data_IF_827513309075
#
_entry.id   IF_827513309075
#
_cell.length_a   1.000
_cell.length_b   1.000
_cell.length_c   1.000
_cell.angle_alpha   90.00
_cell.angle_beta   90.00
_cell.angle_gamma   90.00
#
_symmetry.space_group_name_H-M   'P 1'
#
loop_
_entity.id
_entity.type
_entity.pdbx_description
1 polymer ?
#
# COMPACT_ATOMS: atom_id res chain seq x y z
N UNK A 1 26.44 -49.49 54.09
CA UNK A 1 27.17 -49.01 53.26
C UNK A 1 25.87 -49.77 51.46
N UNK A 2 25.33 -48.60 51.21
CA UNK A 2 24.84 -48.99 49.59
C UNK A 2 23.99 -47.03 49.71
N UNK A 3 24.49 -46.83 48.42
CA UNK A 3 24.21 -45.46 47.97
C UNK A 3 22.92 -45.22 47.29
N UNK A 4 22.24 -43.96 48.05
CA UNK A 4 21.00 -43.39 46.76
C UNK A 4 22.22 -42.44 45.95
N UNK A 5 20.82 -43.21 44.80
CA UNK A 5 21.88 -42.25 43.55
C UNK A 5 20.44 -41.40 42.87
N UNK A 6 20.52 -39.85 43.39
CA UNK A 6 20.25 -39.46 42.77
C UNK A 6 20.15 -38.81 41.11
N UNK A 7 19.55 -39.03 40.51
CA UNK A 7 18.89 -38.61 38.63
C UNK A 7 18.87 -37.27 38.68
N UNK A 8 19.33 -36.48 38.81
CA UNK A 8 19.77 -35.20 38.67
C UNK A 8 19.72 -34.80 36.65
N UNK A 9 18.47 -33.97 36.64
CA UNK A 9 17.74 -33.89 35.29
C UNK A 9 19.20 -32.94 34.56
N UNK A 10 19.38 -32.92 33.25
CA UNK A 10 19.80 -31.90 32.47
C UNK A 10 18.47 -31.68 31.34
N UNK A 11 17.77 -30.46 31.81
CA UNK A 11 16.70 -29.95 30.73
C UNK A 11 17.42 -29.09 29.92
N UNK A 12 18.10 -29.87 28.15
CA UNK A 12 18.34 -28.48 27.80
C UNK A 12 18.28 -27.50 27.56
N UNK A 13 18.52 -26.41 27.34
CA UNK A 13 17.71 -25.54 27.12
C UNK A 13 17.58 -25.24 25.15
N UNK A 14 16.66 -25.07 25.01
CA UNK A 14 15.63 -25.27 24.27
C UNK A 14 16.39 -23.49 23.23
N UNK A 15 17.22 -23.91 22.47
CA UNK A 15 17.27 -22.63 21.49
C UNK A 15 15.71 -21.92 20.75
N UNK A 16 15.61 -20.82 21.35
CA UNK A 16 14.53 -20.41 20.64
C UNK A 16 14.75 -20.06 19.44
N UNK A 17 14.75 -20.59 18.09
CA UNK A 17 14.51 -20.13 17.25
C UNK A 17 14.70 -18.97 17.25
N UNK A 18 15.48 -17.90 15.94
CA UNK A 18 15.57 -16.59 15.73
C UNK A 18 13.95 -16.10 15.21
N UNK A 19 13.66 -15.31 16.42
CA UNK A 19 12.44 -14.38 16.35
C UNK A 19 13.00 -13.93 14.79
N UNK A 20 12.08 -14.04 13.79
CA UNK A 20 12.52 -12.92 12.30
C UNK A 20 12.52 -11.57 12.76
N UNK A 21 13.94 -11.23 12.21
CA UNK A 21 14.14 -9.56 12.56
C UNK A 21 12.95 -8.98 11.88
N UNK A 22 12.58 -8.02 12.57
CA UNK A 22 11.64 -6.89 12.62
C UNK A 22 11.97 -6.09 11.22
N UNK A 23 11.06 -6.32 10.27
CA UNK A 23 11.09 -5.97 8.72
C UNK A 23 11.33 -4.38 9.38
N UNK A 24 13.03 -3.98 8.53
CA UNK A 24 12.94 -2.21 7.95
C UNK A 24 12.19 -1.03 8.74
N UNK A 25 11.91 -1.09 9.34
CA UNK A 25 10.91 0.33 10.03
C UNK A 25 11.51 1.40 9.53
N UNK A 26 10.84 1.81 8.21
CA UNK A 26 11.12 3.10 7.66
C UNK A 26 9.71 4.36 8.69
N UNK A 27 9.90 5.11 9.09
CA UNK A 27 8.67 6.05 9.44
C UNK A 27 8.23 6.13 8.20
N UNK A 28 6.42 4.87 8.23
CA UNK A 28 6.19 4.82 6.96
C UNK A 28 5.18 6.33 6.89
N UNK A 29 4.76 7.42 7.88
CA UNK A 29 4.30 8.32 7.71
C UNK A 29 4.83 9.29 7.16
N UNK A 30 6.17 9.65 7.51
CA UNK A 30 6.99 10.32 6.66
C UNK A 30 7.53 10.00 4.88
N UNK A 31 7.08 8.82 4.84
CA UNK A 31 7.12 8.50 3.35
C UNK A 31 5.69 8.62 2.73
N UNK A 32 4.81 8.29 2.88
CA UNK A 32 3.45 8.68 2.60
C UNK A 32 3.81 10.48 2.35
N UNK A 33 3.77 11.27 3.39
CA UNK A 33 3.83 12.42 3.22
C UNK A 33 5.19 12.81 1.74
N UNK A 34 5.79 12.28 2.24
CA UNK A 34 6.71 13.03 1.15
C UNK A 34 6.64 12.63 -0.23
N UNK A 35 5.94 11.00 0.10
CA UNK A 35 5.82 10.69 -1.31
C UNK A 35 4.42 11.45 -2.34
N UNK A 36 3.20 11.93 -1.34
CA UNK A 36 2.15 12.37 -1.64
C UNK A 36 2.80 14.13 -1.61
N UNK A 37 3.78 14.67 -1.04
CA UNK A 37 4.60 16.16 -2.21
C UNK A 37 4.67 15.94 -2.95
N UNK A 38 5.70 14.95 -3.56
CA UNK A 38 6.22 14.66 -4.39
C UNK A 38 5.50 14.76 -6.21
N UNK A 39 4.36 14.39 -5.44
CA UNK A 39 2.90 14.32 -6.31
C UNK A 39 2.58 15.43 -6.43
N UNK A 40 2.23 16.85 -5.97
CA UNK A 40 1.94 17.85 -5.37
C UNK A 40 0.47 17.45 -4.77
N UNK A 41 0.71 16.74 -3.64
CA UNK A 41 -0.83 16.54 -3.09
C UNK A 41 -0.08 16.91 -1.46
N UNK A 42 -0.71 17.76 -1.16
CA UNK A 42 -0.81 17.63 0.93
C UNK A 42 -1.30 16.54 2.01
N UNK A 43 -0.51 15.87 2.41
CA UNK A 43 -0.40 15.03 3.22
C UNK A 43 -1.82 15.17 4.50
N UNK A 44 -1.98 16.28 4.72
CA UNK A 44 -3.06 16.61 5.94
C UNK A 44 -4.15 17.34 5.81
N UNK A 45 -4.49 17.00 3.92
CA UNK A 45 -5.34 17.18 3.45
C UNK A 45 -6.45 15.62 3.17
N UNK A 46 -5.79 14.54 3.51
CA UNK A 46 -6.25 13.15 3.42
C UNK A 46 -6.00 12.45 4.93
N UNK A 47 -7.16 11.63 4.88
CA UNK A 47 -7.04 10.37 5.94
C UNK A 47 -6.15 9.47 5.53
N UNK A 48 -5.03 9.41 6.28
CA UNK A 48 -4.14 8.22 6.20
C UNK A 48 -4.72 7.16 7.26
N UNK A 49 -5.09 5.97 6.71
CA UNK A 49 -5.64 5.13 7.25
C UNK A 49 -4.76 4.00 7.62
N UNK A 50 -3.76 3.83 8.78
CA UNK A 50 -3.12 2.68 8.85
C UNK A 50 -3.61 1.62 9.37
N UNK A 51 -3.07 0.45 9.05
CA UNK A 51 -3.45 -0.91 9.17
C UNK A 51 -3.96 -1.57 10.47
N UNK A 52 -3.42 -0.78 11.50
CA UNK A 52 -4.11 -0.61 12.56
C UNK A 52 -5.23 -0.15 12.51
N UNK A 53 -5.75 0.97 11.97
CA UNK A 53 -7.20 1.65 11.98
C UNK A 53 -8.10 0.85 10.93
N UNK A 54 -7.24 0.02 10.29
CA UNK A 54 -8.71 -1.00 9.31
C UNK A 54 -8.75 -2.36 10.31
N UNK A 55 -7.90 -2.50 10.71
CA UNK A 55 -7.87 -3.65 11.86
C UNK A 55 -8.71 -3.49 12.89
N UNK A 56 -8.90 -2.48 13.44
CA UNK A 56 -9.93 -1.73 14.43
C UNK A 56 -11.19 -1.54 14.14
N UNK A 57 -11.84 -1.33 12.44
CA UNK A 57 -12.79 -0.91 11.71
C UNK A 57 -13.55 -1.54 11.25
N UNK A 58 -12.86 -3.13 10.99
CA UNK A 58 -13.53 -4.13 10.07
C UNK A 58 -13.49 -4.00 8.26
N UNK A 59 -13.60 -5.02 7.72
CA UNK A 59 -13.37 -4.90 6.21
C UNK A 59 -14.11 -3.98 6.01
N UNK A 60 -15.57 -4.09 5.99
CA UNK A 60 -16.66 -2.58 5.69
C UNK A 60 -16.09 -1.23 5.51
N UNK A 61 -15.84 -0.90 6.60
CA UNK A 61 -15.24 0.45 6.43
C UNK A 61 -13.75 0.75 6.25
N UNK A 62 -13.01 -0.69 5.95
CA UNK A 62 -11.97 -0.58 5.31
C UNK A 62 -11.98 -0.02 3.86
N UNK A 63 -13.20 -0.79 3.07
CA UNK A 63 -13.91 -0.77 1.80
C UNK A 63 -14.41 1.13 1.93
N UNK A 64 -14.59 1.39 2.89
CA UNK A 64 -15.18 2.75 3.03
C UNK A 64 -14.23 3.79 2.93
N UNK A 65 -13.19 3.70 3.25
CA UNK A 65 -12.33 4.45 3.11
C UNK A 65 -11.74 4.71 1.49
N UNK A 66 -11.51 3.72 0.83
CA UNK A 66 -11.57 3.90 -0.82
C UNK A 66 -12.61 5.27 -1.09
N UNK A 67 -12.38 6.39 -0.74
CA UNK A 67 -12.66 7.32 -1.54
C UNK A 67 -11.72 8.73 -1.61
N UNK A 68 -12.34 9.89 -2.24
CA UNK A 68 -11.45 10.82 -3.02
C UNK A 68 -10.48 11.76 -1.96
N UNK A 69 -10.92 11.41 -0.80
CA UNK A 69 -9.78 12.07 0.37
C UNK A 69 -9.13 10.61 1.36
N UNK A 70 -8.81 9.53 0.69
CA UNK A 70 -7.73 8.64 1.76
C UNK A 70 -6.68 7.94 0.87
N UNK A 71 -5.73 7.57 2.11
CA UNK A 71 -4.81 6.76 0.83
C UNK A 71 -5.10 6.10 2.33
N UNK A 72 -4.59 4.51 1.85
CA UNK A 72 -4.62 3.59 2.20
C UNK A 72 -3.57 2.71 2.37
N UNK A 73 -2.64 1.94 2.88
CA UNK A 73 -1.82 0.92 3.18
C UNK A 73 -1.69 -0.05 4.15
N UNK A 74 -0.90 -1.22 3.73
CA UNK A 74 -0.71 -2.15 4.33
C UNK A 74 0.40 -2.53 5.45
N UNK A 75 0.53 -3.01 6.51
CA UNK A 75 1.69 -2.88 7.31
C UNK A 75 2.82 -4.15 6.99
N UNK A 76 2.52 -4.81 6.24
CA UNK A 76 2.97 -5.69 5.79
C UNK A 76 3.57 -5.66 4.36
N UNK A 77 3.22 -4.36 3.90
CA UNK A 77 4.02 -4.01 2.68
C UNK A 77 5.61 -3.21 3.67
N UNK A 78 6.57 -3.82 2.10
CA UNK A 78 7.83 -3.13 2.72
C UNK A 78 7.88 -1.79 2.45
N UNK A 79 8.48 -1.37 3.32
CA UNK A 79 8.70 0.20 3.06
C UNK A 79 9.49 0.42 1.80
N UNK A 80 10.38 -0.30 1.09
CA UNK A 80 10.76 0.38 -0.35
C UNK A 80 9.18 0.45 -1.35
N UNK A 81 8.34 -0.67 -0.66
CA UNK A 81 7.10 0.00 -2.12
C UNK A 81 6.00 0.99 -1.82
N UNK A 82 6.36 1.26 -0.47
CA UNK A 82 5.21 2.36 0.09
C UNK A 82 5.47 3.52 -0.67
N UNK A 83 5.92 4.27 -1.38
CA UNK A 83 5.86 5.35 -2.26
C UNK A 83 5.16 4.68 -3.34
N UNK A 84 5.37 3.50 -4.05
CA UNK A 84 4.70 2.94 -5.00
C UNK A 84 3.07 2.63 -4.91
N UNK A 85 2.85 1.94 -3.30
CA UNK A 85 1.73 2.19 -2.97
C UNK A 85 0.58 3.51 -2.96
N UNK A 86 1.32 4.28 -2.49
CA UNK A 86 0.51 5.67 -1.93
C UNK A 86 0.04 6.38 -3.85
N UNK A 87 1.42 6.52 -4.84
CA UNK A 87 1.30 6.84 -5.76
C UNK A 87 -0.29 6.01 -6.70
N UNK A 88 -0.35 4.36 -6.31
CA UNK A 88 -1.69 4.01 -6.83
C UNK A 88 -2.82 4.57 -6.36
N UNK A 89 -2.65 4.15 -4.55
CA UNK A 89 -3.86 5.34 -4.04
C UNK A 89 -4.58 6.71 -4.37
N UNK A 90 -3.31 7.11 -4.49
CA UNK A 90 -3.60 8.25 -5.17
C UNK A 90 -4.11 8.55 -6.45
N UNK A 91 -3.89 7.65 -7.51
CA UNK A 91 -4.37 7.72 -8.90
C UNK A 91 -5.66 7.46 -8.54
N UNK A 92 -6.60 6.24 -7.94
CA UNK A 92 -7.29 6.41 -7.44
C UNK A 92 -8.42 7.76 -7.13
N UNK A 93 -7.64 8.22 -6.24
CA UNK A 93 -8.46 10.07 -5.86
C UNK A 93 -8.37 11.16 -7.11
N UNK A 94 -7.57 10.79 -7.93
CA UNK A 94 -7.49 11.69 -9.23
C UNK A 94 -8.41 11.16 -9.81
N UNK A 95 -8.91 9.74 -9.97
CA UNK A 95 -9.80 9.14 -10.73
C UNK A 95 -11.06 9.53 -10.26
N UNK A 96 -11.29 9.43 -9.03
CA UNK A 96 -12.74 9.56 -8.54
C UNK A 96 -12.68 11.32 -8.63
N UNK A 97 -11.82 12.34 -8.40
CA UNK A 97 -12.11 13.79 -8.65
C UNK A 97 -12.12 14.09 -9.69
N UNK A 98 -12.06 13.57 -11.07
CA UNK A 98 -11.98 13.53 -12.46
C UNK A 98 -13.49 13.07 -13.22
N UNK A 99 -14.17 12.18 -12.18
CA UNK A 99 -15.43 11.90 -12.62
C UNK A 99 -16.57 12.19 -11.40
N UNK A 100 -15.98 12.75 -10.35
CA UNK A 100 -16.59 13.39 -9.23
C UNK A 100 -17.22 12.50 -8.14
N UNK A 101 -17.01 11.08 -8.24
CA UNK A 101 -16.65 9.89 -7.33
C UNK A 101 -16.77 8.96 -7.89
N UNK A 102 -15.86 8.16 -7.04
CA UNK A 102 -15.35 6.30 -6.86
C UNK A 102 -16.22 5.99 -8.00
N UNK A 103 -17.53 5.60 -7.61
CA UNK A 103 -18.25 4.69 -8.25
C UNK A 103 -18.44 5.01 -9.79
N UNK A 104 -18.28 6.58 -10.38
CA UNK A 104 -18.37 7.11 -11.32
C UNK A 104 -16.97 6.60 -12.14
N UNK A 105 -16.10 6.89 -11.50
CA UNK A 105 -14.70 6.51 -12.04
C UNK A 105 -14.29 4.96 -12.49
N UNK A 106 -15.06 4.07 -10.95
CA UNK A 106 -15.47 2.96 -11.41
C UNK A 106 -16.03 2.19 -12.77
N UNK A 107 -17.68 3.07 -13.36
CA UNK A 107 -18.14 2.98 -14.17
C UNK A 107 -17.30 3.26 -15.51
N UNK A 108 -16.62 4.01 -15.24
CA UNK A 108 -15.74 4.84 -16.66
C UNK A 108 -14.63 4.39 -17.16
N UNK A 109 -13.60 3.49 -15.85
CA UNK A 109 -12.81 2.91 -16.45
C UNK A 109 -12.73 1.40 -16.31
N UNK A 110 -13.97 0.45 -15.27
CA UNK A 110 -14.45 -0.58 -15.70
C UNK A 110 -13.07 -1.50 -14.91
N UNK A 111 -12.78 -2.29 -16.04
CA UNK A 111 -11.23 -3.54 -15.28
C UNK A 111 -10.04 -2.31 -15.33
N UNK A 112 -10.52 -1.07 -15.76
CA UNK A 112 -8.86 -0.66 -16.27
C UNK A 112 -8.47 0.33 -15.18
N UNK A 113 -9.40 0.28 -14.34
CA UNK A 113 -9.13 1.12 -12.56
C UNK A 113 -8.09 0.84 -12.40
N UNK A 114 -7.47 0.16 -12.14
CA UNK A 114 -6.34 -0.52 -11.15
C UNK A 114 -4.97 -0.61 -12.33
N UNK A 115 -4.94 -1.20 -13.29
CA UNK A 115 -4.21 -0.45 -14.53
C UNK A 115 -3.51 0.44 -14.22
N UNK A 116 -4.57 1.44 -14.59
CA UNK A 116 -4.44 2.66 -14.66
C UNK A 116 -3.76 3.56 -13.31
N UNK A 117 -4.28 3.02 -12.29
CA UNK A 117 -3.26 3.15 -11.17
C UNK A 117 -2.01 3.24 -10.61
N UNK A 118 -1.60 1.64 -11.17
CA UNK A 118 -0.46 1.18 -11.35
C UNK A 118 0.54 1.71 -12.46
N UNK A 119 -0.08 2.20 -13.29
CA UNK A 119 0.59 2.88 -14.33
C UNK A 119 1.05 4.64 -14.42
N UNK A 120 -0.02 4.82 -13.15
CA UNK A 120 0.34 6.28 -12.58
C UNK A 120 1.51 6.41 -11.80
N UNK A 121 1.87 4.97 -10.79
CA UNK A 121 2.53 4.69 -10.19
C UNK A 121 4.10 4.66 -11.04
N UNK A 122 4.17 4.00 -11.81
CA UNK A 122 5.23 3.62 -13.57
C UNK A 122 6.07 5.31 -13.70
N UNK A 123 4.62 5.55 -14.39
CA UNK A 123 4.84 7.41 -14.95
C UNK A 123 5.80 7.80 -13.62
N UNK A 124 5.06 8.22 -12.45
CA UNK A 124 6.12 8.79 -11.67
C UNK A 124 7.19 8.62 -10.69
N UNK A 125 8.26 7.62 -11.38
CA UNK A 125 9.06 6.81 -11.39
C UNK A 125 9.45 5.87 -10.00
N UNK A 126 8.09 5.01 -9.87
CA UNK A 126 8.19 4.13 -9.31
C UNK A 126 7.59 2.48 -9.95
N UNK A 127 8.26 2.07 -10.23
CA UNK A 127 7.99 0.61 -11.60
C UNK A 127 7.86 -0.48 -10.94
N UNK A 128 8.64 -0.76 -9.41
CA UNK A 128 8.98 -1.82 -8.77
C UNK A 128 7.96 -2.36 -7.83
N UNK A 129 6.80 -2.28 -7.78
CA UNK A 129 5.21 -2.50 -7.34
C UNK A 129 4.09 -2.32 -7.87
N UNK A 130 3.78 -2.95 -9.20
CA UNK A 130 2.50 -2.78 -9.86
C UNK A 130 2.14 -4.20 -10.41
N UNK A 131 1.48 -4.48 -9.13
CA UNK A 131 0.39 -5.87 -8.95
C UNK A 131 -0.34 -6.19 -10.11
N UNK A 132 -1.36 -5.28 -10.69
CA UNK A 132 -1.84 -5.56 -11.64
C UNK A 132 -1.43 -5.44 -13.39
N UNK A 133 -0.77 -4.90 -13.11
CA UNK A 133 0.39 -4.95 -14.85
C UNK A 133 1.11 -6.42 -14.43
N UNK A 134 1.51 -6.67 -13.37
CA UNK A 134 2.00 -8.02 -13.40
C UNK A 134 1.06 -9.20 -13.00
N UNK A 135 0.18 -9.01 -12.78
CA UNK A 135 -1.03 -10.12 -13.23
C UNK A 135 -1.56 -10.24 -14.13
N UNK A 136 -1.66 -9.37 -15.35
CA UNK A 136 -1.94 -8.59 -16.64
C UNK A 136 -1.06 -9.17 -17.58
N UNK A 137 0.67 -9.44 -17.24
CA UNK A 137 1.60 -9.68 -17.92
C UNK A 137 2.29 -8.96 -18.94
N UNK A 138 2.11 -8.04 -18.95
CA UNK A 138 2.54 -6.54 -19.60
C UNK A 138 1.96 -5.20 -18.91
N UNK A 139 3.23 -4.12 -19.08
CA UNK A 139 2.92 -2.95 -19.01
C UNK A 139 1.93 -1.99 -19.17
N UNK A 140 2.20 -0.61 -19.39
CA UNK A 140 0.99 0.17 -19.56
C UNK A 140 0.40 0.30 -20.75
N UNK A 141 -0.64 0.19 -21.06
CA UNK A 141 -1.29 0.52 -22.84
C UNK A 141 -1.33 1.61 -22.86
N UNK A 142 -1.20 1.92 -24.52
CA UNK A 142 -1.66 3.42 -24.76
C UNK A 142 -2.77 3.90 -24.05
N UNK A 143 -3.94 3.41 -24.15
CA UNK A 143 -5.19 3.89 -23.58
C UNK A 143 -4.67 3.80 -21.54
N UNK A 144 -4.03 3.29 -21.07
CA UNK A 144 -3.69 3.47 -19.86
C UNK A 144 -2.66 4.64 -19.52
N UNK A 145 -1.28 4.73 -20.48
CA UNK A 145 -0.83 5.96 -20.67
C UNK A 145 -1.46 7.59 -20.67
N UNK A 146 -2.33 7.28 -21.92
CA UNK A 146 -2.88 8.50 -22.06
C UNK A 146 -4.19 8.82 -20.80
N UNK A 147 -4.54 8.08 -20.29
CA UNK A 147 -5.49 8.05 -18.79
C UNK A 147 -4.55 8.46 -17.69
N UNK A 148 -3.17 8.12 -17.61
CA UNK A 148 -2.38 8.30 -16.69
C UNK A 148 -1.96 9.90 -16.70
N UNK A 149 -1.45 10.35 -17.97
CA UNK A 149 -1.61 12.00 -18.38
C UNK A 149 -2.30 12.48 -18.13
N UNK A 150 -3.74 12.22 -18.58
CA UNK A 150 -4.53 12.57 -18.03
C UNK A 150 -5.31 13.31 -16.63
N UNK A 151 -4.81 12.27 -15.82
CA UNK A 151 -4.75 12.64 -14.34
C UNK A 151 -4.03 13.26 -13.49
N UNK A 152 -3.13 13.62 -14.07
CA UNK A 152 -2.11 14.79 -12.98
C UNK A 152 -2.69 16.02 -13.24
N UNK A 153 -3.61 16.62 -13.47
CA UNK A 153 -4.33 17.88 -13.73
C UNK A 153 -4.94 17.56 -12.40
N UNK A 154 -5.62 16.57 -11.98
CA UNK A 154 -6.29 17.01 -10.56
C UNK A 154 -5.58 16.34 -9.27
N UNK A 155 -3.93 16.28 -9.53
CA UNK A 155 -3.43 16.93 -8.40
C UNK A 155 -4.17 18.37 -8.07
N UNK A 156 -3.40 18.42 -6.84
CA UNK A 156 -3.98 19.97 -5.60
C UNK A 156 -2.92 20.25 -4.57
#
# INVERSE_FOLDING_TARGET
>A
MLTLAALVGFAAPVSSAGQPAAAPTCDRLAVVAATMAKLGEQASSFTIVTPAQMKAQGPERAAAYATETAVVYSDGIPCRYLPAVVAHELAHVWQARKYGTMARAERAYGAELEPVADCVAVATGWEFYRPYLEARGYGCTEYERAATSGLRRWAR
#
